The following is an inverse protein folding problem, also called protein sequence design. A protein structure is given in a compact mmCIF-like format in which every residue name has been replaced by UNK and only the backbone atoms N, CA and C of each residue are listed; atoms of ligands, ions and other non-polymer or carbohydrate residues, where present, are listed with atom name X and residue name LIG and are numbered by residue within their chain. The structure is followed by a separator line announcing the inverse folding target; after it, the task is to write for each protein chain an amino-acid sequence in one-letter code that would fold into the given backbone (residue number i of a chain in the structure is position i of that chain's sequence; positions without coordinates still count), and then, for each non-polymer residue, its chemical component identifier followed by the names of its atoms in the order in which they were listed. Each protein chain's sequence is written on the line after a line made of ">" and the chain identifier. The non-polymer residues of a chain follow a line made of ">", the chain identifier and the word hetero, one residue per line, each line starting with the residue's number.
data_IF_534462258443
#
_entry.id   IF_534462258443
#
_cell.length_a   1.000
_cell.length_b   1.000
_cell.length_c   1.000
_cell.angle_alpha   90.00
_cell.angle_beta   90.00
_cell.angle_gamma   90.00
#
_symmetry.space_group_name_H-M   'P 1'
#
loop_
_entity.id
_entity.type
_entity.pdbx_description
1 polymer ?
#
# COMPACT_ATOMS: atom_id res chain seq x y z
N UNK A 1 -18.49 -57.48 -5.32
CA UNK A 1 -18.62 -56.76 -6.44
C UNK A 1 -20.33 -55.72 -5.85
N UNK A 2 -19.91 -54.80 -4.82
CA UNK A 2 -19.67 -53.62 -4.48
C UNK A 2 -19.77 -52.62 -5.84
N UNK A 3 -20.97 -52.08 -5.53
CA UNK A 3 -20.39 -50.55 -6.06
C UNK A 3 -21.39 -49.94 -5.64
N UNK A 4 -21.52 -49.31 -3.87
CA UNK A 4 -21.89 -48.31 -3.39
C UNK A 4 -20.96 -47.59 -3.30
N UNK A 5 -21.01 -46.00 -4.03
CA UNK A 5 -20.19 -45.36 -3.48
C UNK A 5 -21.19 -43.89 -3.73
N UNK A 6 -21.31 -43.53 -2.51
CA UNK A 6 -22.27 -41.59 -2.68
C UNK A 6 -21.88 -40.81 -3.15
N UNK A 7 -23.27 -40.07 -3.63
CA UNK A 7 -22.89 -38.78 -3.95
C UNK A 7 -22.14 -37.78 -2.93
N UNK A 8 -20.97 -37.64 -3.08
CA UNK A 8 -20.26 -36.33 -2.60
C UNK A 8 -21.38 -35.14 -2.38
N UNK A 9 -21.38 -35.04 -1.37
CA UNK A 9 -21.82 -33.97 -0.35
C UNK A 9 -21.08 -32.96 -1.46
N UNK A 10 -21.44 -32.10 -2.15
CA UNK A 10 -20.75 -30.63 -2.24
C UNK A 10 -21.02 -29.76 -0.45
N UNK A 11 -19.83 -29.59 -0.45
CA UNK A 11 -19.48 -28.55 0.99
C UNK A 11 -19.89 -27.61 0.32
N UNK A 12 -21.30 -26.89 0.19
CA UNK A 12 -21.24 -25.34 0.40
C UNK A 12 -21.39 -24.83 1.43
N UNK A 13 -20.80 -24.81 2.33
CA UNK A 13 -20.98 -24.53 3.80
C UNK A 13 -19.16 -24.06 4.50
N UNK A 14 -18.27 -24.36 3.39
CA UNK A 14 -16.82 -23.95 3.68
C UNK A 14 -17.07 -22.50 3.94
N UNK A 15 -16.71 -22.36 5.05
CA UNK A 15 -16.89 -20.57 5.35
C UNK A 15 -16.29 -20.21 4.48
N UNK A 16 -16.44 -19.41 4.21
CA UNK A 16 -16.12 -18.34 3.06
C UNK A 16 -14.95 -17.65 3.84
N UNK A 17 -14.50 -17.69 4.46
CA UNK A 17 -13.15 -16.52 5.52
C UNK A 17 -13.28 -15.46 4.68
N UNK A 18 -14.15 -14.47 4.85
CA UNK A 18 -13.89 -13.37 4.21
C UNK A 18 -12.15 -12.74 4.83
N UNK A 19 -11.40 -12.40 3.55
CA UNK A 19 -9.98 -12.11 3.82
C UNK A 19 -9.81 -11.19 5.45
N UNK A 20 -9.46 -11.76 5.86
CA UNK A 20 -9.21 -10.78 7.47
C UNK A 20 -8.30 -9.66 7.28
N UNK A 21 -7.74 -9.42 5.63
CA UNK A 21 -6.96 -8.86 5.42
C UNK A 21 -6.94 -7.27 5.74
N UNK A 22 -6.38 -6.84 6.55
CA UNK A 22 -5.54 -5.40 6.25
C UNK A 22 -5.14 -5.22 5.18
N UNK A 23 -5.20 -3.68 4.55
CA UNK A 23 -4.76 -2.89 3.65
C UNK A 23 -3.06 -2.99 3.71
N UNK A 24 -2.90 -3.30 2.41
CA UNK A 24 -2.03 -4.00 1.78
C UNK A 24 -0.77 -2.71 0.99
N UNK A 25 0.12 -2.40 1.81
CA UNK A 25 0.54 -1.17 1.17
C UNK A 25 2.59 -1.93 0.70
N UNK A 26 3.11 -1.63 -0.33
CA UNK A 26 4.19 -2.14 -0.75
C UNK A 26 4.87 -0.91 -1.23
N UNK A 27 6.31 -0.48 -0.32
CA UNK A 27 6.96 0.23 -0.29
C UNK A 27 8.16 -0.35 -1.20
N UNK A 28 8.82 0.29 -2.05
CA UNK A 28 10.30 0.44 -3.23
C UNK A 28 10.71 1.36 -3.05
N UNK A 29 11.87 1.04 -2.19
CA UNK A 29 13.10 1.91 -2.22
C UNK A 29 14.26 1.27 -2.27
N UNK A 30 15.71 2.07 -2.56
CA UNK A 30 16.61 1.36 -2.77
C UNK A 30 17.64 1.44 -0.97
N UNK A 31 16.64 2.35 -0.25
CA UNK A 31 17.56 3.05 0.76
C UNK A 31 16.67 1.97 1.97
N UNK A 32 16.97 1.43 2.79
CA UNK A 32 16.41 0.96 4.32
C UNK A 32 15.80 1.49 4.73
N UNK A 33 16.66 3.22 5.58
CA UNK A 33 15.96 3.92 6.00
C UNK A 33 14.72 4.60 6.12
N UNK A 34 14.10 4.59 4.13
CA UNK A 34 13.04 4.73 3.75
C UNK A 34 11.99 4.24 4.49
N UNK A 35 12.43 2.94 4.28
CA UNK A 35 11.42 1.61 4.51
C UNK A 35 11.49 1.95 6.58
N UNK A 36 12.51 2.31 7.01
CA UNK A 36 12.05 2.37 8.23
C UNK A 36 11.11 3.67 8.73
N UNK A 37 11.04 4.51 8.25
CA UNK A 37 10.21 5.59 8.18
C UNK A 37 8.88 5.19 7.56
N UNK A 38 8.63 4.78 6.25
CA UNK A 38 7.23 3.97 6.15
C UNK A 38 6.42 2.97 7.93
N UNK A 39 7.58 2.74 8.20
CA UNK A 39 7.18 1.53 9.04
C UNK A 39 6.49 2.13 10.23
N UNK A 40 7.63 3.05 10.52
CA UNK A 40 7.36 4.49 11.79
C UNK A 40 5.48 5.20 11.36
N UNK A 41 5.45 5.19 10.24
CA UNK A 41 4.30 6.08 9.93
C UNK A 41 2.99 5.43 10.08
N UNK A 42 3.00 4.66 9.15
CA UNK A 42 2.21 3.52 8.53
C UNK A 42 1.83 2.18 9.81
N UNK A 43 2.68 1.77 10.67
CA UNK A 43 2.08 0.82 11.54
C UNK A 43 1.99 1.31 12.97
N UNK A 44 1.08 0.75 13.43
CA UNK A 44 0.67 0.58 15.09
C UNK A 44 1.66 1.41 15.99
N UNK A 45 1.95 2.44 16.45
CA UNK A 45 2.79 2.56 17.25
C UNK A 45 2.17 1.57 18.87
N UNK A 46 3.17 0.98 19.26
CA UNK A 46 2.71 0.42 21.17
C UNK A 46 2.78 1.04 21.63
N UNK A 47 1.00 1.38 22.02
CA UNK A 47 0.52 2.29 22.76
C UNK A 47 1.37 1.61 24.42
N UNK A 48 1.81 2.28 25.69
CA UNK A 48 1.77 2.14 26.76
C UNK A 48 0.56 2.27 27.33
N UNK A 49 -0.74 2.60 26.70
CA UNK A 49 -2.43 3.14 27.38
C UNK A 49 -3.20 3.61 26.48
N UNK A 50 -3.79 2.41 26.30
CA UNK A 50 -5.26 2.85 26.47
C UNK A 50 -5.86 3.84 27.20
N UNK A 51 -5.18 4.64 27.72
CA UNK A 51 -5.22 5.04 28.91
C UNK A 51 -5.67 6.66 28.41
N UNK A 52 -4.97 7.40 27.31
CA UNK A 52 -4.10 8.67 27.00
C UNK A 52 -5.65 9.06 26.45
N UNK A 53 -7.15 8.59 25.54
CA UNK A 53 -7.79 8.48 24.88
C UNK A 53 -8.67 9.08 25.35
N UNK A 54 -8.83 8.82 26.68
CA UNK A 54 -9.91 9.59 27.66
C UNK A 54 -9.60 11.48 27.92
N UNK A 55 -8.36 12.03 27.92
CA UNK A 55 -8.07 13.20 28.15
C UNK A 55 -8.35 14.45 26.77
N UNK A 56 -7.72 13.78 25.66
CA UNK A 56 -7.98 14.09 24.52
C UNK A 56 -9.89 14.62 24.13
N UNK A 57 -10.68 14.01 24.29
CA UNK A 57 -11.93 14.25 24.06
C UNK A 57 -12.87 15.27 24.91
N UNK A 58 -11.74 15.81 25.98
CA UNK A 58 -12.38 17.34 26.88
C UNK A 58 -11.24 18.46 27.05
N UNK A 59 -10.80 18.19 25.83
CA UNK A 59 -9.46 19.76 25.71
C UNK A 59 -9.88 20.30 24.76
N UNK A 60 -9.92 19.33 23.17
CA UNK A 60 -10.26 19.83 22.15
C UNK A 60 -11.44 19.99 21.62
N UNK A 61 -12.71 20.70 21.56
CA UNK A 61 -13.44 21.26 21.71
C UNK A 61 -14.34 20.52 19.64
N UNK A 62 -15.65 20.72 19.39
CA UNK A 62 -15.78 19.62 18.30
C UNK A 62 -15.62 20.38 17.01
N UNK A 63 -14.44 21.06 17.02
CA UNK A 63 -13.30 21.59 15.48
C UNK A 63 -12.63 20.85 15.09
N UNK A 64 -12.18 19.83 16.11
CA UNK A 64 -11.52 18.83 15.40
C UNK A 64 -12.08 18.15 14.48
N UNK A 65 -11.58 18.21 13.20
CA UNK A 65 -11.66 17.42 11.93
C UNK A 65 -11.18 16.04 12.48
N UNK A 66 -12.17 15.15 12.23
CA UNK A 66 -12.36 13.46 12.38
C UNK A 66 -10.99 13.29 11.73
N UNK A 67 -9.69 13.13 11.94
CA UNK A 67 -8.66 12.84 11.41
C UNK A 67 -8.91 11.15 11.35
N UNK A 68 -8.17 11.12 10.13
CA UNK A 68 -8.72 9.73 9.62
C UNK A 68 -7.55 9.08 10.59
N UNK A 69 -8.46 7.92 11.31
CA UNK A 69 -7.60 7.89 12.34
C UNK A 69 -6.53 6.19 11.07
N UNK A 70 -5.41 6.06 10.95
CA UNK A 70 -4.84 4.81 9.96
C UNK A 70 -5.27 3.88 11.65
N UNK A 71 -4.94 4.02 12.58
CA UNK A 71 -4.88 2.95 13.25
C UNK A 71 -6.11 2.31 13.42
N UNK A 72 -7.15 2.69 12.86
CA UNK A 72 -8.23 2.09 12.69
C UNK A 72 -8.16 0.89 11.33
N UNK A 73 -7.18 0.72 10.73
CA UNK A 73 -7.00 0.11 9.60
C UNK A 73 -5.73 -0.93 10.00
N UNK A 74 -6.45 -1.75 9.56
CA UNK A 74 -4.88 -3.28 9.74
C UNK A 74 -4.45 -2.77 8.57
N UNK A 75 -3.08 -2.34 8.81
CA UNK A 75 -2.02 -2.38 7.83
C UNK A 75 -1.31 -3.42 7.38
N UNK A 76 -0.91 -3.88 6.03
CA UNK A 76 0.39 -4.92 5.68
C UNK A 76 1.23 -4.09 5.05
N UNK A 77 2.78 -3.65 5.49
CA UNK A 77 3.88 -3.38 5.15
C UNK A 77 4.56 -4.45 4.17
N UNK A 78 4.54 -4.36 3.18
CA UNK A 78 5.94 -5.24 2.58
C UNK A 78 7.12 -3.71 1.73
N UNK A 79 7.95 -4.83 1.55
CA UNK A 79 9.19 -3.77 1.09
C UNK A 79 10.23 -4.86 0.09
N UNK A 80 10.37 -3.07 -0.97
CA UNK A 80 11.41 -4.14 -1.83
C UNK A 80 12.45 -3.03 -2.11
N UNK A 81 13.56 -3.52 -2.20
CA UNK A 81 14.48 -2.77 -2.82
C UNK A 81 15.04 -2.29 -3.79
N UNK A 82 14.37 -3.16 -4.82
CA UNK A 82 14.25 -2.84 -6.17
C UNK A 82 12.89 -2.63 -6.65
N UNK A 83 12.70 -2.17 -8.06
CA UNK A 83 11.60 -2.53 -9.40
C UNK A 83 11.63 -4.22 -9.49
N UNK A 84 13.10 -4.97 -9.65
CA UNK A 84 12.36 -6.22 -9.77
C UNK A 84 12.16 -7.18 -8.64
N UNK A 85 12.54 -7.09 -7.47
CA UNK A 85 12.07 -7.55 -6.41
C UNK A 85 10.47 -7.26 -6.25
N UNK A 86 10.20 -5.85 -6.73
CA UNK A 86 8.44 -5.42 -6.48
C UNK A 86 8.13 -6.64 -7.53
N UNK A 87 8.37 -6.53 -8.93
CA UNK A 87 7.41 -7.50 -9.46
C UNK A 87 7.43 -8.99 -8.75
N UNK A 88 8.35 -9.84 -8.10
CA UNK A 88 8.45 -10.95 -7.87
C UNK A 88 7.95 -10.84 -6.48
N UNK A 89 7.47 -9.84 -5.49
CA UNK A 89 6.77 -9.73 -4.60
C UNK A 89 5.38 -10.07 -4.92
N UNK A 90 4.80 -8.94 -6.20
CA UNK A 90 3.33 -8.88 -6.81
C UNK A 90 3.01 -10.32 -7.00
N UNK A 91 4.14 -10.58 -7.97
CA UNK A 91 3.59 -12.53 -8.62
C UNK A 91 3.20 -13.72 -7.23
N UNK A 92 4.02 -13.36 -6.64
CA UNK A 92 4.13 -14.60 -5.32
C UNK A 92 3.04 -13.81 -4.90
N UNK A 93 2.48 -13.34 -4.12
CA UNK A 93 1.29 -12.90 -3.37
C UNK A 93 0.01 -12.85 -4.20
N UNK A 94 0.33 -12.45 -5.45
CA UNK A 94 -0.89 -13.10 -6.54
C UNK A 94 -1.21 -14.40 -6.62
N UNK A 95 -0.54 -14.94 -6.65
CA UNK A 95 -0.64 -17.08 -6.66
C UNK A 95 -0.85 -17.01 -5.09
N UNK A 96 -0.77 -16.24 -4.08
CA UNK A 96 -1.46 -16.15 -2.92
C UNK A 96 -2.77 -16.05 -2.59
N UNK A 97 -3.22 -15.65 -4.04
CA UNK A 97 -4.41 -14.88 -3.81
C UNK A 97 -4.88 -13.01 -2.85
N UNK A 98 -3.21 -12.97 -2.70
CA UNK A 98 -2.80 -11.45 -1.77
C UNK A 98 -2.84 -10.19 -3.18
N UNK A 99 -3.80 -9.63 -3.20
CA UNK A 99 -3.22 -8.34 -3.79
C UNK A 99 -2.35 -7.22 -2.69
N UNK A 100 -1.60 -5.93 -3.53
CA UNK A 100 -1.27 -4.60 -3.08
C UNK A 100 -2.16 -3.72 -3.47
N UNK A 101 -3.10 -2.81 -2.24
CA UNK A 101 -3.72 -1.64 -2.53
C UNK A 101 -3.55 -0.79 -3.24
N UNK A 102 -1.94 -0.58 -2.63
CA UNK A 102 -0.92 0.62 -2.52
C UNK A 102 0.62 0.32 -2.86
N UNK A 103 0.95 1.20 -3.35
CA UNK A 103 3.05 1.16 -3.56
C UNK A 103 3.08 2.30 -3.80
N UNK A 104 4.14 2.62 -2.68
CA UNK A 104 4.97 3.95 -2.86
C UNK A 104 6.11 3.14 -3.73
N UNK A 105 6.76 3.96 -4.34
CA UNK A 105 7.76 3.86 -5.65
C UNK A 105 8.91 4.74 -5.35
N UNK A 106 9.74 4.14 -5.23
CA UNK A 106 11.30 5.33 -5.43
C UNK A 106 11.21 5.86 -7.44
N UNK A 107 11.85 6.92 -7.64
CA UNK A 107 12.03 7.29 -8.74
C UNK A 107 13.54 6.58 -9.42
N UNK A 108 14.54 6.71 -8.54
CA UNK A 108 15.58 6.04 -8.37
C UNK A 108 16.13 5.23 -7.92
N UNK A 109 16.22 3.84 -8.35
CA UNK A 109 16.65 2.55 -7.83
C UNK A 109 17.65 1.64 -8.33
N UNK A 110 19.08 2.09 -8.78
CA UNK A 110 20.38 1.94 -9.56
C UNK A 110 20.83 -0.13 -8.47
N UNK A 111 21.42 -0.29 -9.30
CA UNK A 111 20.75 -1.03 -10.90
C UNK A 111 18.98 -1.58 -10.68
N UNK A 112 18.86 -1.15 -12.21
CA UNK A 112 17.51 -2.29 -12.93
C UNK A 112 16.32 -1.12 -13.32
N UNK A 113 14.91 -1.66 -13.35
CA UNK A 113 14.38 -0.71 -13.24
C UNK A 113 13.96 1.11 -12.57
N UNK A 114 13.61 2.15 -13.20
CA UNK A 114 13.46 2.97 -12.31
C UNK A 114 11.74 3.24 -11.98
N UNK A 115 11.37 3.97 -11.56
CA UNK A 115 9.92 4.05 -10.98
C UNK A 115 9.26 4.31 -11.74
N UNK A 116 9.42 5.07 -13.57
CA UNK A 116 8.62 4.45 -13.82
C UNK A 116 8.01 3.42 -14.90
N UNK A 117 9.31 2.85 -14.97
CA UNK A 117 9.50 0.97 -15.76
C UNK A 117 8.49 0.39 -14.35
N UNK A 118 8.93 0.50 -13.25
CA UNK A 118 8.67 -0.40 -11.92
C UNK A 118 6.98 -0.13 -12.13
N UNK A 119 6.66 1.17 -12.08
CA UNK A 119 5.03 1.85 -12.19
C UNK A 119 4.07 0.89 -13.29
N UNK A 120 4.80 1.25 -14.89
CA UNK A 120 4.54 0.14 -15.66
C UNK A 120 4.35 -1.04 -15.94
N UNK A 121 5.17 -1.93 -14.78
CA UNK A 121 5.34 -3.20 -15.03
C UNK A 121 4.16 -3.45 -13.85
N UNK A 122 3.69 -3.05 -13.00
CA UNK A 122 2.64 -3.23 -11.63
C UNK A 122 1.75 -2.84 -11.84
N UNK A 123 1.35 -1.86 -12.84
CA UNK A 123 0.53 -1.63 -13.51
C UNK A 123 0.03 -2.99 -14.57
N UNK A 124 0.99 -3.60 -15.23
CA UNK A 124 0.83 -4.73 -16.34
C UNK A 124 0.54 -5.75 -15.21
N UNK A 125 0.54 -5.71 -14.08
CA UNK A 125 0.04 -6.83 -13.22
C UNK A 125 -0.89 -7.24 -12.76
N UNK A 126 -0.91 -5.66 -12.00
CA UNK A 126 -2.40 -5.20 -11.22
C UNK A 126 -2.49 -3.71 -11.66
N UNK A 127 -3.84 -3.44 -12.73
CA UNK A 127 -4.35 -1.81 -13.09
C UNK A 127 -4.79 -1.42 -12.07
N UNK A 128 -5.63 -1.75 -10.86
CA UNK A 128 -6.12 -1.40 -10.20
C UNK A 128 -5.25 -1.06 -8.84
N UNK A 129 -3.88 -1.34 -8.84
CA UNK A 129 -2.79 -0.39 -7.93
C UNK A 129 -2.51 0.73 -7.92
N UNK A 130 -3.04 1.24 -6.58
CA UNK A 130 -2.68 2.97 -6.35
C UNK A 130 -1.62 2.73 -6.16
N UNK A 131 -0.85 4.10 -7.11
CA UNK A 131 0.64 4.18 -7.01
C UNK A 131 1.34 5.63 -6.83
N UNK A 132 1.89 5.95 -5.59
CA UNK A 132 2.51 7.16 -5.16
C UNK A 132 4.12 7.28 -5.64
N UNK A 133 4.46 7.89 -6.68
CA UNK A 133 6.01 7.93 -7.50
C UNK A 133 6.71 9.09 -6.25
N UNK A 134 7.85 8.65 -5.82
CA UNK A 134 8.24 9.80 -4.99
C UNK A 134 9.44 10.11 -5.84
N UNK A 135 10.27 11.70 -6.01
CA UNK A 135 10.45 12.04 -7.11
C UNK A 135 11.60 13.19 -6.52
N UNK A 136 12.94 13.37 -6.99
CA UNK A 136 13.91 14.48 -6.49
C UNK A 136 13.70 15.30 -7.42
N UNK A 137 14.68 16.91 -7.16
CA UNK A 137 14.47 17.78 -8.07
C UNK A 137 14.98 17.00 -9.41
N UNK A 138 15.59 16.71 -9.57
CA UNK A 138 16.42 15.93 -10.75
C UNK A 138 15.67 15.15 -11.68
N UNK A 139 14.71 14.43 -11.17
CA UNK A 139 14.22 13.43 -11.99
C UNK A 139 13.07 13.36 -12.84
N UNK A 140 13.49 14.78 -13.11
CA UNK A 140 12.00 15.59 -14.29
C UNK A 140 10.58 15.81 -13.55
N UNK A 141 10.29 16.83 -14.83
CA UNK A 141 8.86 17.43 -14.14
C UNK A 141 7.33 16.20 -14.14
N UNK A 142 6.84 16.06 -12.91
CA UNK A 142 5.55 15.53 -12.85
C UNK A 142 4.87 15.61 -14.57
N UNK A 143 4.64 16.48 -15.30
CA UNK A 143 4.44 16.37 -16.61
C UNK A 143 4.56 15.06 -17.56
N UNK A 144 5.75 15.15 -17.38
CA UNK A 144 6.81 14.39 -18.02
C UNK A 144 6.74 12.81 -17.81
N UNK A 145 6.38 12.52 -16.50
CA UNK A 145 6.16 11.32 -15.88
C UNK A 145 4.62 11.05 -16.45
N UNK A 146 3.81 11.69 -15.80
CA UNK A 146 2.51 11.59 -16.54
C UNK A 146 2.46 11.40 -17.88
N UNK A 147 2.90 11.75 -18.86
CA UNK A 147 3.24 12.05 -19.74
C UNK A 147 3.64 10.30 -20.58
N UNK A 148 4.44 9.90 -19.74
CA UNK A 148 4.70 8.49 -20.04
C UNK A 148 4.26 7.07 -19.66
N UNK A 149 3.68 7.62 -18.47
CA UNK A 149 2.71 6.57 -17.82
C UNK A 149 0.90 6.57 -18.28
N UNK A 150 0.79 7.81 -18.97
CA UNK A 150 -0.36 7.93 -19.13
C UNK A 150 -1.21 8.45 -17.93
N UNK A 151 -2.35 9.22 -17.93
CA UNK A 151 -3.27 9.91 -17.14
C UNK A 151 -3.98 8.45 -16.33
N UNK A 152 -3.38 8.67 -14.86
CA UNK A 152 -4.47 7.59 -13.70
C UNK A 152 -4.97 8.37 -12.73
N UNK A 153 -6.21 7.98 -12.53
CA UNK A 153 -6.59 8.75 -11.11
C UNK A 153 -6.20 8.22 -9.69
N UNK A 154 -5.39 7.23 -9.68
CA UNK A 154 -4.81 6.47 -8.89
C UNK A 154 -3.06 6.63 -8.80
N UNK A 155 -2.49 7.95 -9.56
CA UNK A 155 -1.55 7.92 -9.70
C UNK A 155 -0.91 9.42 -8.90
N UNK A 156 -0.08 9.19 -8.29
CA UNK A 156 0.51 10.23 -7.90
C UNK A 156 1.75 10.72 -7.86
N UNK A 157 3.01 11.83 -8.42
CA UNK A 157 3.77 12.14 -8.04
C UNK A 157 4.18 13.10 -7.19
N UNK A 158 4.91 13.12 -6.13
CA UNK A 158 5.55 13.46 -4.88
C UNK A 158 6.89 14.02 -5.06
N UNK A 159 7.31 14.89 -4.39
CA UNK A 159 8.71 15.43 -4.30
C UNK A 159 9.05 14.78 -2.81
N UNK A 160 10.46 14.13 -2.65
CA UNK A 160 11.28 14.03 -1.65
C UNK A 160 12.08 14.90 -0.89
N UNK A 161 11.74 15.30 0.44
CA UNK A 161 11.09 13.79 1.42
C UNK A 161 9.72 13.86 1.46
N UNK A 162 9.43 12.41 1.32
CA UNK A 162 7.87 12.78 1.72
C UNK A 162 7.44 13.04 3.24
N UNK A 163 6.95 14.09 3.40
CA UNK A 163 6.39 14.57 5.08
C UNK A 163 5.38 13.62 5.11
N UNK A 164 5.43 12.95 6.38
CA UNK A 164 4.67 11.76 7.11
C UNK A 164 2.68 12.35 6.78
N UNK A 165 2.42 13.44 6.90
CA UNK A 165 1.00 14.13 6.31
C UNK A 165 0.65 13.54 5.22
N UNK A 166 1.59 13.94 3.93
CA UNK A 166 1.77 13.25 2.56
C UNK A 166 1.19 11.55 2.59
N UNK A 167 2.02 11.17 3.13
CA UNK A 167 2.27 9.77 3.01
C UNK A 167 0.44 9.18 4.01
N UNK A 168 0.26 9.47 4.98
CA UNK A 168 -1.23 9.56 5.99
C UNK A 168 -2.31 9.89 4.94
N UNK A 169 -2.21 11.10 4.04
CA UNK A 169 -3.24 11.39 3.49
C UNK A 169 -3.52 10.79 2.61
N UNK A 170 -2.71 10.31 1.85
CA UNK A 170 -2.48 9.37 0.44
C UNK A 170 -2.98 8.18 0.76
N UNK A 171 -2.55 7.64 1.48
CA UNK A 171 -2.86 6.68 2.07
C UNK A 171 -4.46 6.75 2.54
N UNK A 172 -5.31 7.60 3.31
CA UNK A 172 -6.28 7.95 3.88
C UNK A 172 -7.14 8.01 2.37
N UNK A 173 -6.68 8.83 1.06
CA UNK A 173 -7.40 9.47 0.27
C UNK A 173 -7.20 7.76 -1.33
N UNK A 174 -6.52 6.82 -1.42
CA UNK A 174 -6.52 5.74 -1.40
C UNK A 174 -7.69 4.45 -1.39
N UNK A 175 -7.53 4.72 0.57
CA UNK A 175 -8.47 4.27 1.05
C UNK A 175 -9.97 3.94 1.00
N UNK A 176 -10.32 5.80 0.08
CA UNK A 176 -11.33 6.41 0.04
C UNK A 176 -12.05 6.01 -1.27
N UNK A 177 -11.10 5.59 -2.26
CA UNK A 177 -11.52 5.63 -3.81
C UNK A 177 -11.86 3.45 -4.53
N UNK A 178 -11.80 2.96 -3.27
CA UNK A 178 -12.16 1.81 -3.95
C UNK A 178 -13.74 1.40 -3.46
#
# INVERSE_FOLDING_TARGET
>A
MNENQPFDELDIDAPTQAPEFGWRILVIDDNPAVHADFAKILLPKPSPGDELDRYEHEVLGESGRERFRIDAMAIELQFAHTGIEAIELLARDANEGKRFDMAFVDMRMPPGFDGIETTRRLWNHDPELAIAISTTHSDGDTAEIIRRLGPSPSLWVLPKPLAQDDVEQLVAAAFLQR
#
